data_IF_772513427179
#
_entry.id   IF_772513427179
#
_cell.length_a   1.000
_cell.length_b   1.000
_cell.length_c   1.000
_cell.angle_alpha   90.00
_cell.angle_beta   90.00
_cell.angle_gamma   90.00
#
_symmetry.space_group_name_H-M   'P 1'
#
loop_
_entity.id
_entity.type
_entity.pdbx_description
1 polymer ?
#
# COMPACT_ATOMS: atom_id res chain seq x y z
N UNK A 1 -5.36 -36.12 -13.00
CA UNK A 1 -4.89 -36.45 -12.07
C UNK A 1 -3.62 -36.81 -11.01
N UNK A 2 -2.82 -35.47 -11.68
CA UNK A 2 -1.33 -35.87 -10.67
C UNK A 2 -1.08 -34.83 -10.39
N UNK A 3 -1.77 -33.50 -10.31
CA UNK A 3 -1.40 -32.08 -9.79
C UNK A 3 -1.63 -31.89 -8.33
N UNK A 4 -2.84 -32.63 -7.97
CA UNK A 4 -3.24 -31.85 -6.64
C UNK A 4 -2.23 -32.59 -5.25
N UNK A 5 -1.36 -34.03 -5.64
CA UNK A 5 -0.43 -34.01 -4.84
C UNK A 5 0.99 -33.30 -4.91
N UNK A 6 1.05 -32.22 -5.52
CA UNK A 6 2.55 -31.43 -5.24
C UNK A 6 1.62 -30.36 -4.61
N UNK A 7 0.70 -29.50 -4.50
CA UNK A 7 0.06 -28.40 -3.87
C UNK A 7 -0.03 -29.28 -1.97
N UNK A 8 -0.69 -30.34 -1.69
CA UNK A 8 -0.63 -31.06 -0.33
C UNK A 8 0.72 -31.68 0.03
N UNK A 9 1.94 -31.37 -0.63
CA UNK A 9 3.12 -31.37 -0.20
C UNK A 9 4.16 -30.16 -0.08
N UNK A 10 3.06 -28.86 -1.20
CA UNK A 10 3.72 -27.35 -0.28
C UNK A 10 2.98 -26.87 0.83
N UNK A 11 2.15 -27.69 0.79
CA UNK A 11 1.11 -27.01 2.37
C UNK A 11 1.33 -28.08 3.45
N UNK A 12 2.03 -29.37 3.78
CA UNK A 12 2.92 -30.12 4.95
C UNK A 12 4.11 -29.12 4.95
N UNK A 13 5.01 -28.57 4.23
CA UNK A 13 6.23 -27.57 4.38
C UNK A 13 6.22 -26.94 5.38
N UNK A 14 4.81 -25.96 5.19
CA UNK A 14 4.88 -24.97 5.88
C UNK A 14 3.51 -25.86 7.31
N UNK A 15 4.08 -26.59 8.01
CA UNK A 15 3.81 -26.47 9.53
C UNK A 15 3.24 -25.32 10.08
N UNK A 16 2.38 -24.96 9.92
CA UNK A 16 0.85 -24.53 10.84
C UNK A 16 1.90 -24.00 12.13
N UNK A 17 3.03 -22.99 12.20
CA UNK A 17 2.88 -22.55 13.67
C UNK A 17 1.93 -22.59 14.46
N UNK A 18 1.99 -22.93 15.23
CA UNK A 18 0.83 -23.49 16.65
C UNK A 18 0.63 -22.04 16.87
N UNK A 19 -0.62 -22.18 16.91
CA UNK A 19 -1.38 -20.81 17.52
C UNK A 19 -1.06 -19.91 18.26
N UNK A 20 -0.11 -18.76 17.56
CA UNK A 20 0.79 -17.83 18.96
C UNK A 20 -0.79 -17.65 19.72
N UNK A 21 -0.40 -17.87 21.22
CA UNK A 21 -0.77 -17.71 22.01
C UNK A 21 -0.53 -15.99 22.47
N UNK A 22 -1.56 -15.52 22.18
CA UNK A 22 -1.90 -13.78 21.99
C UNK A 22 -1.85 -13.70 23.81
N UNK A 23 -0.34 -13.53 23.87
CA UNK A 23 -0.05 -12.76 25.06
C UNK A 23 -0.20 -11.79 24.87
N UNK A 24 -1.08 -11.19 25.65
CA UNK A 24 -1.51 -9.46 26.31
C UNK A 24 -0.36 -9.15 26.18
N UNK A 25 0.65 -8.28 25.17
CA UNK A 25 1.84 -7.61 24.93
C UNK A 25 1.18 -6.03 25.50
N UNK A 26 2.37 -5.89 26.65
CA UNK A 26 2.59 -4.85 27.33
C UNK A 26 2.47 -3.65 26.51
N UNK A 27 1.73 -2.27 26.33
CA UNK A 27 1.55 -1.45 25.73
C UNK A 27 2.68 -0.39 26.23
N UNK A 28 3.84 -0.31 25.66
CA UNK A 28 5.18 0.67 25.96
C UNK A 28 4.57 2.19 25.99
N UNK A 29 5.00 2.63 26.83
CA UNK A 29 5.16 4.39 26.75
C UNK A 29 6.15 4.66 26.30
N UNK A 30 5.86 6.23 25.01
CA UNK A 30 7.51 6.49 24.73
C UNK A 30 8.72 6.34 25.65
N UNK A 31 8.55 6.52 26.72
CA UNK A 31 9.61 6.34 27.83
C UNK A 31 9.95 5.06 27.73
N UNK A 32 9.31 3.74 27.73
CA UNK A 32 9.61 2.43 27.94
C UNK A 32 10.14 2.07 26.61
N UNK A 33 9.76 2.76 25.36
CA UNK A 33 9.95 2.38 24.21
C UNK A 33 11.94 2.60 24.24
N UNK A 34 12.08 4.09 24.24
CA UNK A 34 13.55 4.24 24.51
C UNK A 34 14.42 3.68 25.38
N UNK A 35 14.00 3.12 26.44
CA UNK A 35 14.19 2.28 27.65
C UNK A 35 14.58 0.79 26.57
N UNK A 36 13.61 0.94 25.95
CA UNK A 36 14.01 -0.61 25.56
C UNK A 36 14.78 -0.74 24.64
N UNK A 37 14.92 0.35 23.72
CA UNK A 37 16.18 0.71 22.50
C UNK A 37 17.37 0.69 23.05
N UNK A 38 17.79 1.29 24.36
CA UNK A 38 19.03 1.48 24.95
C UNK A 38 19.37 -0.23 26.10
N UNK A 39 18.27 -0.62 26.36
CA UNK A 39 18.66 -2.22 26.61
C UNK A 39 19.33 -2.95 24.90
N UNK A 40 18.63 -2.61 23.92
CA UNK A 40 19.27 -3.14 22.90
C UNK A 40 20.43 -2.52 22.55
N UNK A 41 21.60 -2.56 23.51
CA UNK A 41 22.52 -1.10 22.70
C UNK A 41 22.18 -0.05 21.78
N UNK A 42 20.78 0.35 21.25
CA UNK A 42 20.99 1.51 20.48
C UNK A 42 21.87 3.00 21.36
N UNK A 43 22.17 3.78 21.06
CA UNK A 43 22.98 4.78 21.25
C UNK A 43 22.02 5.88 20.97
N UNK A 44 22.33 6.95 21.81
CA UNK A 44 20.92 8.41 21.34
C UNK A 44 22.25 9.42 21.19
N UNK A 45 23.38 9.58 21.71
CA UNK A 45 23.80 10.39 21.67
C UNK A 45 23.70 12.35 22.44
N UNK A 46 23.07 11.63 23.25
CA UNK A 46 22.24 12.75 24.44
C UNK A 46 20.98 13.18 23.18
N UNK A 47 20.61 13.12 22.40
CA UNK A 47 19.37 13.36 22.01
C UNK A 47 18.18 12.36 22.52
N UNK A 48 18.36 12.18 23.49
CA UNK A 48 17.01 11.24 24.12
C UNK A 48 15.23 12.43 24.22
N UNK A 49 15.33 13.86 24.23
CA UNK A 49 13.97 14.61 23.59
C UNK A 49 13.84 14.70 22.51
N UNK A 50 15.07 14.94 21.64
CA UNK A 50 13.94 14.88 20.14
C UNK A 50 13.98 13.60 19.72
N UNK A 51 14.57 12.37 20.34
CA UNK A 51 14.01 11.09 20.08
C UNK A 51 12.80 10.69 20.03
N UNK A 52 12.21 11.42 21.44
CA UNK A 52 10.75 11.04 22.10
C UNK A 52 10.03 12.20 21.65
N UNK A 53 10.16 13.51 21.00
CA UNK A 53 9.41 13.89 19.87
C UNK A 53 9.16 13.11 18.86
N UNK A 54 10.71 12.88 18.02
CA UNK A 54 10.26 12.11 16.68
C UNK A 54 9.73 10.90 16.81
N UNK A 55 9.51 10.08 17.79
CA UNK A 55 8.50 8.94 18.25
C UNK A 55 7.08 9.28 18.47
N UNK A 56 6.37 10.48 19.10
CA UNK A 56 5.78 11.05 19.15
C UNK A 56 5.18 11.55 18.05
N UNK A 57 5.48 12.63 17.42
CA UNK A 57 5.14 13.58 16.41
C UNK A 57 5.55 12.98 14.61
N UNK A 58 6.73 12.31 14.58
CA UNK A 58 7.31 12.59 13.65
C UNK A 58 7.03 10.62 12.94
N UNK A 59 7.30 9.61 13.74
CA UNK A 59 7.08 8.38 13.30
C UNK A 59 6.99 7.53 14.52
N UNK A 60 6.47 6.03 14.44
CA UNK A 60 6.23 5.04 15.28
C UNK A 60 7.15 4.47 15.46
N UNK A 61 7.24 3.83 16.95
CA UNK A 61 8.38 2.89 17.26
C UNK A 61 8.95 2.13 15.90
N UNK A 62 7.52 1.03 15.95
CA UNK A 62 7.58 0.09 14.70
C UNK A 62 8.08 -0.07 13.88
N UNK A 63 8.25 0.93 13.04
CA UNK A 63 8.55 1.36 11.97
C UNK A 63 10.01 1.55 12.04
N UNK A 64 10.71 2.74 13.07
CA UNK A 64 11.92 3.32 13.69
C UNK A 64 12.12 1.62 13.96
N UNK A 65 12.21 0.95 14.40
CA UNK A 65 12.66 -0.08 15.09
C UNK A 65 12.90 -1.45 14.01
N UNK A 66 11.89 -1.18 12.33
CA UNK A 66 12.40 -2.21 11.62
C UNK A 66 13.82 -1.80 10.77
N UNK A 67 13.85 -0.87 10.61
CA UNK A 67 15.16 -0.64 9.89
C UNK A 67 16.59 -1.04 10.28
N UNK A 68 16.35 -1.03 12.17
CA UNK A 68 17.39 -1.40 13.22
C UNK A 68 17.75 -2.94 12.29
N UNK A 69 16.83 -4.12 11.62
CA UNK A 69 17.07 -5.24 11.58
C UNK A 69 17.97 -5.14 10.90
N UNK A 70 18.52 -4.41 9.89
CA UNK A 70 19.28 -4.14 8.82
C UNK A 70 21.01 -4.27 9.91
N UNK A 71 21.10 -4.19 11.00
CA UNK A 71 21.84 -3.51 11.94
C UNK A 71 22.99 -5.21 12.28
N UNK A 72 24.05 -5.85 12.31
CA UNK A 72 24.44 -6.84 13.05
C UNK A 72 24.51 -6.73 14.25
N UNK A 73 24.32 -7.53 15.12
CA UNK A 73 24.18 -8.04 16.45
C UNK A 73 25.14 -8.52 17.15
N UNK A 74 25.84 -8.45 18.15
CA UNK A 74 26.60 -8.93 18.92
C UNK A 74 26.00 -9.41 20.35
N UNK A 75 26.39 -11.01 20.74
CA UNK A 75 25.09 -11.24 22.04
C UNK A 75 23.93 -10.73 22.45
N UNK A 76 23.28 -10.63 20.87
CA UNK A 76 21.93 -10.23 21.17
C UNK A 76 21.68 -8.66 20.52
N UNK A 77 22.35 -8.09 21.30
CA UNK A 77 22.88 -6.47 20.84
C UNK A 77 22.98 -5.37 19.85
N UNK A 78 22.74 -4.65 19.75
CA UNK A 78 23.36 -4.23 18.27
C UNK A 78 24.34 -4.00 18.72
N UNK A 79 25.09 -3.70 17.27
CA UNK A 79 26.91 -3.18 17.65
C UNK A 79 26.66 -1.90 16.67
N UNK A 80 27.32 -0.95 17.46
CA UNK A 80 27.37 0.59 16.39
C UNK A 80 26.36 0.94 15.54
N UNK A 81 25.08 1.10 16.34
CA UNK A 81 23.88 1.79 15.86
C UNK A 81 23.17 2.84 16.87
N UNK A 82 23.04 3.77 16.13
CA UNK A 82 22.49 5.04 16.67
C UNK A 82 21.57 5.18 16.17
N UNK A 83 20.79 5.83 17.34
CA UNK A 83 19.20 6.72 17.23
C UNK A 83 19.24 7.58 15.94
N UNK A 84 20.15 8.74 15.73
CA UNK A 84 20.06 9.18 14.27
C UNK A 84 20.08 8.76 12.99
N UNK A 85 21.15 7.20 13.14
CA UNK A 85 20.90 6.50 11.92
C UNK A 85 19.30 6.36 11.24
N UNK A 86 18.53 5.49 12.13
CA UNK A 86 17.63 4.81 12.56
C UNK A 86 16.43 6.06 12.05
N UNK A 87 16.86 7.28 12.43
CA UNK A 87 15.69 8.51 12.05
C UNK A 87 16.25 8.83 10.72
N UNK A 88 17.90 9.00 10.10
CA UNK A 88 17.36 9.61 8.85
C UNK A 88 16.93 8.72 7.68
N UNK A 89 17.25 7.08 8.20
CA UNK A 89 16.41 6.48 6.97
C UNK A 89 14.99 6.20 7.18
N UNK A 90 14.71 6.70 8.37
CA UNK A 90 12.96 7.20 8.29
C UNK A 90 12.52 8.21 7.58
N UNK A 91 13.21 9.57 7.37
CA UNK A 91 12.93 10.77 6.67
C UNK A 91 13.37 10.02 5.25
N UNK A 92 14.29 9.49 4.68
CA UNK A 92 14.88 8.33 3.39
C UNK A 92 13.89 8.06 3.12
N UNK A 93 13.16 7.30 3.60
CA UNK A 93 12.10 5.73 3.28
C UNK A 93 10.56 6.96 2.95
N UNK A 94 10.69 8.03 3.48
CA UNK A 94 9.30 8.97 3.19
C UNK A 94 9.66 9.74 2.12
N UNK A 95 10.71 10.45 2.13
CA UNK A 95 11.36 11.17 0.91
C UNK A 95 11.01 10.25 -0.04
N UNK A 96 11.43 9.22 -0.48
CA UNK A 96 11.51 8.05 -1.15
C UNK A 96 10.01 7.63 -1.69
N UNK A 97 9.53 7.80 -1.00
CA UNK A 97 7.58 7.03 -1.28
C UNK A 97 7.37 8.57 -2.10
N UNK A 98 7.27 9.96 -0.98
CA UNK A 98 6.86 11.03 -2.14
C UNK A 98 7.47 10.74 -3.34
N UNK A 99 9.06 10.89 -3.90
CA UNK A 99 9.24 11.04 -5.09
C UNK A 99 8.38 9.73 -5.85
N UNK A 100 8.41 8.21 -5.55
CA UNK A 100 8.28 7.09 -6.33
C UNK A 100 6.50 7.83 -7.07
N UNK A 101 5.92 8.23 -5.62
CA UNK A 101 4.07 8.68 -5.90
C UNK A 101 4.02 10.38 -7.04
N UNK A 102 5.18 10.54 -7.05
CA UNK A 102 5.24 11.69 -7.68
C UNK A 102 5.35 11.48 -9.04
N UNK A 103 6.71 10.54 -9.20
CA UNK A 103 6.41 10.08 -10.57
C UNK A 103 5.94 9.22 -11.18
N UNK A 104 5.27 8.63 -10.28
CA UNK A 104 3.88 7.66 -10.62
C UNK A 104 2.84 8.30 -11.38
N UNK A 105 2.50 9.92 -10.23
CA UNK A 105 1.29 10.39 -10.87
C UNK A 105 1.92 11.34 -12.18
N UNK A 106 3.05 11.73 -12.42
CA UNK A 106 3.74 12.38 -13.68
C UNK A 106 3.43 11.32 -15.14
N UNK A 107 3.65 10.30 -14.98
CA UNK A 107 3.62 8.74 -15.91
C UNK A 107 1.94 8.80 -16.00
N UNK A 108 1.38 9.10 -14.76
CA UNK A 108 -0.12 8.52 -15.14
C UNK A 108 -0.83 9.53 -16.01
N UNK A 109 -0.46 10.80 -15.34
CA UNK A 109 -0.64 11.91 -16.34
C UNK A 109 -0.12 12.08 -18.00
N UNK A 110 0.88 11.86 -18.21
CA UNK A 110 1.73 11.68 -19.55
C UNK A 110 1.21 10.81 -20.40
N UNK A 111 0.22 9.48 -19.65
CA UNK A 111 -0.36 8.31 -20.84
C UNK A 111 -1.73 8.89 -20.57
N UNK A 112 -2.25 9.44 -19.74
CA UNK A 112 -3.84 9.69 -19.76
C UNK A 112 -3.76 11.15 -21.04
N UNK A 113 -2.62 12.39 -21.09
CA UNK A 113 -2.76 13.02 -22.53
C UNK A 113 -2.45 12.37 -23.31
N UNK A 114 -1.67 11.19 -23.72
CA UNK A 114 -1.30 10.85 -25.24
C UNK A 114 -2.91 10.22 -25.23
N UNK A 115 -2.93 8.98 -24.33
CA UNK A 115 -4.45 8.57 -24.76
C UNK A 115 -5.79 9.52 -25.21
N UNK A 116 -5.77 10.07 -24.01
CA UNK A 116 -6.79 11.48 -25.09
C UNK A 116 -6.51 11.86 -26.06
N UNK A 117 -4.96 12.53 -26.69
CA UNK A 117 -4.72 12.85 -27.76
C UNK A 117 -5.14 12.06 -29.30
N UNK A 118 -4.79 10.37 -28.67
CA UNK A 118 -4.93 9.76 -30.25
C UNK A 118 -6.37 9.86 -30.12
N UNK A 119 -7.23 9.35 -28.92
CA UNK A 119 -8.67 9.30 -29.35
C UNK A 119 -9.28 10.60 -30.05
N UNK A 120 -9.27 11.53 -29.42
CA UNK A 120 -9.37 12.84 -30.40
C UNK A 120 -8.80 13.21 -31.61
N UNK A 121 -8.06 12.89 -31.88
CA UNK A 121 -7.86 12.74 -33.17
C UNK A 121 -8.04 12.12 -34.28
N UNK A 122 -9.01 10.50 -33.57
CA UNK A 122 -9.35 9.30 -34.17
C UNK A 122 -10.64 9.90 -35.01
N UNK A 123 -11.04 10.38 -36.08
CA UNK A 123 -12.29 11.40 -36.67
C UNK A 123 -13.41 9.60 -36.89
N UNK A 124 -12.90 8.52 -36.83
CA UNK A 124 -13.56 7.04 -36.92
C UNK A 124 -14.27 6.55 -36.19
N UNK A 125 -13.85 7.05 -34.42
CA UNK A 125 -14.07 6.38 -33.03
C UNK A 125 -14.99 7.54 -32.89
N UNK A 126 -16.02 6.68 -32.14
CA UNK A 126 -16.83 7.54 -31.48
C UNK A 126 -16.80 7.45 -29.75
N UNK A 127 -15.65 6.84 -29.40
CA UNK A 127 -15.57 7.17 -28.09
C UNK A 127 -15.95 5.89 -26.91
N UNK A 128 -16.96 5.54 -27.36
CA UNK A 128 -17.92 4.16 -26.69
C UNK A 128 -17.47 2.84 -27.31
N UNK A 129 -17.32 2.92 -28.63
CA UNK A 129 -17.38 1.24 -29.16
C UNK A 129 -15.98 0.72 -28.71
N UNK A 130 -14.70 1.85 -28.48
CA UNK A 130 -13.37 1.28 -27.64
C UNK A 130 -13.65 0.59 -26.08
N UNK A 131 -14.68 1.19 -25.83
CA UNK A 131 -14.84 1.11 -24.30
C UNK A 131 -15.68 -0.50 -23.95
N UNK A 132 -16.63 -0.51 -25.04
CA UNK A 132 -17.71 -1.90 -25.53
C UNK A 132 -16.43 -3.38 -25.89
N UNK A 133 -15.47 -2.84 -26.82
CA UNK A 133 -14.89 -3.97 -27.08
C UNK A 133 -13.57 -4.16 -25.81
N UNK A 134 -13.22 -3.17 -25.05
CA UNK A 134 -12.48 -3.50 -24.01
C UNK A 134 -13.48 -4.36 -23.00
N UNK A 135 -14.32 -3.86 -22.74
CA UNK A 135 -15.22 -5.09 -21.73
C UNK A 135 -15.24 -6.35 -22.33
N UNK A 136 -16.02 -6.23 -23.73
CA UNK A 136 -15.80 -7.92 -24.39
C UNK A 136 -14.65 -8.53 -24.19
N UNK A 137 -13.21 -8.23 -24.31
CA UNK A 137 -12.07 -8.32 -24.94
C UNK A 137 -11.31 -8.99 -23.18
N UNK A 138 -11.66 -8.28 -22.20
CA UNK A 138 -11.33 -8.24 -20.76
C UNK A 138 -12.21 -8.58 -19.18
N UNK A 139 -13.65 -8.77 -20.04
CA UNK A 139 -14.53 -8.68 -18.59
C UNK A 139 -14.61 -7.83 -18.29
N UNK A 140 -15.97 -7.81 -17.60
CA UNK A 140 -16.71 -6.50 -16.93
C UNK A 140 -16.00 -6.80 -15.48
N UNK A 141 -15.59 -5.63 -14.82
CA UNK A 141 -14.71 -5.50 -13.46
C UNK A 141 -15.96 -5.90 -12.44
N UNK A 142 -15.76 -7.06 -11.89
CA UNK A 142 -16.50 -7.71 -10.78
C UNK A 142 -17.16 -6.48 -9.52
N UNK A 143 -16.97 -4.96 -9.35
CA UNK A 143 -17.55 -4.19 -8.71
C UNK A 143 -19.01 -3.82 -9.91
N UNK A 144 -18.46 -3.89 -11.20
CA UNK A 144 -19.64 -3.23 -11.87
C UNK A 144 -20.87 -4.49 -12.19
N UNK A 145 -20.04 -5.56 -12.45
CA UNK A 145 -21.07 -6.73 -12.02
C UNK A 145 -22.18 -6.90 -11.32
N UNK A 146 -21.74 -6.78 -9.79
CA UNK A 146 -22.23 -6.47 -8.35
C UNK A 146 -23.67 -5.24 -8.35
N UNK A 147 -23.03 -4.15 -9.28
CA UNK A 147 -23.65 -3.23 -8.73
C UNK A 147 -25.14 -3.72 -10.37
N UNK A 148 -24.69 -4.49 -11.23
CA UNK A 148 -25.83 -5.19 -12.37
C UNK A 148 -26.95 -5.93 -11.47
N UNK A 149 -26.50 -6.83 -10.75
CA UNK A 149 -26.82 -8.03 -10.34
C UNK A 149 -27.71 -7.76 -8.94
N UNK A 150 -27.32 -6.70 -8.20
CA UNK A 150 -28.37 -5.89 -7.14
C UNK A 150 -29.24 -5.32 -7.14
N UNK A 151 -30.00 -5.71 -6.84
CA UNK A 151 -31.55 -5.09 -6.66
C UNK A 151 -31.44 -3.68 -5.78
N UNK A 152 -30.93 -3.59 -4.67
CA UNK A 152 -30.28 -2.65 -3.96
C UNK A 152 -29.40 -1.74 -3.63
N UNK A 153 -29.66 -0.81 -4.85
CA UNK A 153 -28.63 -0.09 -5.20
C UNK A 153 -27.38 0.94 -3.77
N UNK A 154 -28.77 1.10 -2.47
CA UNK A 154 -28.01 1.91 -1.18
C UNK A 154 -27.04 1.01 -0.85
N UNK A 155 -26.76 -0.04 -1.32
CA UNK A 155 -25.37 -0.95 -0.34
C UNK A 155 -24.47 -0.23 -0.97
N UNK A 156 -24.08 0.31 -2.41
CA UNK A 156 -22.85 0.72 -2.24
C UNK A 156 -22.32 1.84 -1.85
N UNK A 157 -21.07 1.96 -1.97
CA UNK A 157 -20.26 2.78 -1.16
C UNK A 157 -20.94 4.74 -1.93
N UNK A 158 -21.52 5.91 -1.17
CA UNK A 158 -21.20 7.22 -1.09
C UNK A 158 -20.78 7.61 -2.64
N UNK A 159 -19.23 6.83 -2.22
CA UNK A 159 -18.36 7.61 -3.65
C UNK A 159 -18.82 7.08 -4.90
N UNK A 160 -18.99 5.72 -5.05
CA UNK A 160 -19.09 4.61 -6.11
C UNK A 160 -20.71 4.43 -6.74
N UNK A 161 -21.83 4.97 -5.44
CA UNK A 161 -22.98 4.60 -6.37
C UNK A 161 -23.42 5.91 -7.12
N UNK A 162 -23.18 7.16 -7.24
CA UNK A 162 -23.32 8.39 -8.06
C UNK A 162 -22.63 8.18 -9.46
N UNK A 163 -21.57 7.90 -9.34
CA UNK A 163 -20.90 7.80 -10.54
C UNK A 163 -21.43 6.52 -11.46
N UNK A 164 -21.48 5.48 -11.01
CA UNK A 164 -22.45 4.12 -11.59
C UNK A 164 -23.91 4.80 -11.98
N UNK A 165 -24.51 5.51 -10.63
CA UNK A 165 -25.64 5.26 -11.63
C UNK A 165 -25.73 6.50 -12.58
N UNK A 166 -25.05 7.40 -12.88
CA UNK A 166 -24.83 8.74 -13.87
C UNK A 166 -24.25 7.89 -15.74
N UNK A 167 -23.06 6.77 -15.03
CA UNK A 167 -22.45 7.14 -16.31
C UNK A 167 -22.44 5.08 -16.70
N UNK A 168 -22.82 4.52 -15.88
CA UNK A 168 -23.07 3.26 -16.18
C UNK A 168 -23.60 2.45 -17.66
N UNK A 169 -24.63 3.37 -17.92
CA UNK A 169 -24.88 3.20 -19.20
C UNK A 169 -24.69 3.43 -20.74
N UNK A 170 -23.46 4.84 -20.14
CA UNK A 170 -23.49 5.73 -21.01
C UNK A 170 -21.46 5.61 -20.71
N UNK A 171 -20.95 5.29 -21.06
CA UNK A 171 -19.85 4.69 -20.72
C UNK A 171 -18.56 5.18 -21.75
N UNK A 172 -18.38 6.66 -22.12
CA UNK A 172 -17.93 6.81 -22.63
C UNK A 172 -15.87 6.92 -22.15
N UNK A 173 -14.99 6.65 -23.57
CA UNK A 173 -13.96 6.73 -22.97
C UNK A 173 -13.38 8.04 -22.22
N UNK A 174 -14.03 9.27 -22.63
CA UNK A 174 -13.59 10.34 -21.86
C UNK A 174 -13.74 10.71 -20.40
N UNK A 175 -14.92 9.93 -19.90
CA UNK A 175 -15.52 9.88 -18.85
C UNK A 175 -15.05 8.56 -18.00
N UNK A 176 -13.86 7.83 -18.70
CA UNK A 176 -13.53 6.68 -17.88
C UNK A 176 -11.86 6.97 -17.67
N UNK A 177 -11.23 7.77 -18.44
CA UNK A 177 -10.34 9.09 -18.00
C UNK A 177 -10.42 9.69 -16.99
N UNK A 178 -11.39 10.62 -16.87
CA UNK A 178 -12.09 11.29 -15.74
C UNK A 178 -11.64 10.43 -14.39
N UNK A 179 -12.26 9.32 -14.13
CA UNK A 179 -12.01 8.72 -12.96
C UNK A 179 -11.06 7.76 -12.46
N UNK A 180 -10.09 7.99 -13.64
CA UNK A 180 -8.58 7.08 -13.05
C UNK A 180 -7.94 8.20 -12.37
#
# INVERSE_FOLDING_TARGET
MKNIKIWFLFIKKYKLKPSRIFMKQKKFTIEEQIRYMKSLNIKFDNDEDGAKEFLTYSNYYFKVKSFAKKYKKIDGKYANLHFAYLRKFSILDTAFRELVLELSLLCEHLIKVLICRSCSQNNNDNGYEIVKDYFLLKEIPSNIQKYDKDKDKDKFSVYSKPLLDKYRDDMGFDRVIKFW
#
